data_IF_837745777854
#
_entry.id   IF_837745777854
#
_cell.length_a   1.000
_cell.length_b   1.000
_cell.length_c   1.000
_cell.angle_alpha   90.00
_cell.angle_beta   90.00
_cell.angle_gamma   90.00
#
_symmetry.space_group_name_H-M   'P 1'
#
loop_
_entity.id
_entity.type
_entity.pdbx_description
1 polymer ?
#
# COMPACT_ATOMS: atom_id res chain seq x y z
N UNK A 1 -3.08 -0.03 -2.91
CA UNK A 1 -3.62 0.26 -1.59
C UNK A 1 -3.37 0.82 -0.99
N UNK A 2 -4.03 2.01 0.22
CA UNK A 2 -3.36 2.51 1.40
C UNK A 2 -4.33 2.46 2.45
N UNK A 3 -3.89 2.43 3.60
CA UNK A 3 -4.58 2.68 4.97
C UNK A 3 -4.92 3.83 5.04
N UNK A 4 -4.69 4.68 5.34
CA UNK A 4 -4.56 6.32 5.54
C UNK A 4 -3.55 7.30 4.61
N UNK A 5 -3.59 8.00 3.77
CA UNK A 5 -3.27 8.83 3.20
C UNK A 5 -3.21 10.01 3.48
N UNK A 6 -2.26 10.52 4.61
CA UNK A 6 -1.58 11.30 5.05
C UNK A 6 0.15 12.14 5.01
N UNK A 7 0.42 12.43 5.54
CA UNK A 7 1.86 13.00 5.64
C UNK A 7 2.78 12.02 5.84
N UNK A 8 2.89 10.02 5.80
CA UNK A 8 3.30 9.62 6.29
C UNK A 8 4.63 8.94 5.48
N UNK A 9 5.79 7.95 5.96
CA UNK A 9 6.48 7.34 5.15
C UNK A 9 5.92 6.80 4.16
N UNK A 10 5.04 5.63 3.88
CA UNK A 10 4.97 4.78 2.93
C UNK A 10 4.68 5.40 1.85
N UNK A 11 3.38 6.58 1.81
CA UNK A 11 2.68 7.83 0.88
C UNK A 11 4.23 8.14 0.03
N UNK A 12 4.55 8.57 1.13
CA UNK A 12 5.72 9.59 0.60
C UNK A 12 6.84 8.39 -0.62
N UNK A 13 6.82 7.39 -0.16
CA UNK A 13 7.46 6.49 -0.71
C UNK A 13 6.98 5.84 -2.26
N UNK A 14 5.52 5.83 -1.98
CA UNK A 14 4.66 5.40 -3.16
C UNK A 14 4.61 6.44 -4.03
N UNK A 15 4.46 7.87 -3.41
CA UNK A 15 4.64 8.79 -4.39
C UNK A 15 6.21 9.12 -5.18
N UNK A 16 7.05 8.89 -4.70
CA UNK A 16 8.48 8.95 -5.31
C UNK A 16 8.29 7.71 -6.48
N UNK A 17 7.46 6.84 -6.35
CA UNK A 17 7.45 5.77 -7.50
C UNK A 17 6.74 6.63 -8.37
N UNK A 18 5.61 7.15 -7.75
CA UNK A 18 4.93 7.51 -9.01
C UNK A 18 5.35 8.71 -9.69
N UNK A 19 5.95 9.65 -9.02
CA UNK A 19 6.88 10.65 -9.73
C UNK A 19 7.45 10.40 -11.25
N UNK A 20 7.90 9.30 -10.59
CA UNK A 20 9.63 9.07 -11.26
C UNK A 20 8.79 7.62 -12.75
N UNK A 21 7.72 7.17 -12.42
CA UNK A 21 7.58 6.01 -13.15
C UNK A 21 7.05 6.25 -14.72
N UNK A 22 7.36 5.54 -15.87
CA UNK A 22 6.90 6.02 -16.79
C UNK A 22 5.06 5.49 -16.55
N UNK A 23 4.62 6.73 -17.26
CA UNK A 23 2.90 6.64 -17.09
C UNK A 23 2.44 6.57 -18.53
N UNK A 24 3.00 6.36 -19.12
CA UNK A 24 2.31 6.11 -20.64
C UNK A 24 1.91 4.49 -20.62
N UNK A 25 2.96 3.69 -20.18
CA UNK A 25 3.17 2.51 -19.52
C UNK A 25 2.33 2.01 -18.60
N UNK A 26 2.44 2.52 -17.39
CA UNK A 26 1.66 2.28 -16.31
C UNK A 26 1.17 3.72 -15.44
N UNK A 27 0.03 3.30 -15.49
CA UNK A 27 -0.60 4.42 -14.48
C UNK A 27 -1.37 4.01 -13.23
N UNK A 28 -1.20 4.66 -11.86
CA UNK A 28 -1.91 4.48 -11.04
C UNK A 28 -2.90 5.15 -10.29
N UNK A 29 -4.12 4.39 -10.03
CA UNK A 29 -5.01 5.01 -8.59
C UNK A 29 -4.95 4.53 -7.53
N UNK A 30 -5.55 5.57 -6.97
CA UNK A 30 -4.87 5.42 -5.18
C UNK A 30 -6.58 4.71 -4.23
N UNK A 31 -5.81 4.23 -3.38
CA UNK A 31 -7.13 3.73 -2.66
C UNK A 31 -6.89 4.29 -0.89
N UNK A 32 -7.91 5.10 -0.97
CA UNK A 32 -7.44 5.42 0.75
C UNK A 32 -8.88 5.05 1.43
N UNK A 33 -8.59 5.15 2.33
CA UNK A 33 -9.37 4.93 3.78
C UNK A 33 -10.19 5.49 3.95
N UNK A 34 -11.80 5.70 4.36
CA UNK A 34 -12.59 7.39 4.80
C UNK A 34 -11.69 7.62 6.11
N UNK A 35 -11.64 9.06 5.93
CA UNK A 35 -11.03 9.65 6.74
C UNK A 35 -9.54 10.04 6.48
N UNK A 36 -8.93 9.71 5.69
CA UNK A 36 -7.93 10.03 4.81
C UNK A 36 -8.13 11.45 4.76
N UNK A 37 -6.78 12.67 4.43
CA UNK A 37 -6.49 13.96 4.26
C UNK A 37 -6.63 13.78 2.53
N UNK A 38 -5.38 12.88 2.23
CA UNK A 38 -4.77 12.59 0.95
C UNK A 38 -4.58 14.18 0.38
N UNK A 39 -3.37 14.49 1.18
CA UNK A 39 -3.11 16.05 1.10
C UNK A 39 -2.28 16.17 -0.61
N UNK A 40 -1.73 14.74 -1.18
CA UNK A 40 -1.29 14.72 -2.78
C UNK A 40 -2.51 14.69 -3.85
N UNK A 41 -3.75 14.63 -3.43
CA UNK A 41 -5.09 14.01 -4.23
C UNK A 41 -4.43 15.53 -5.85
N UNK A 42 -4.52 16.40 -5.95
CA UNK A 42 -4.24 17.42 -6.55
C UNK A 42 -3.05 17.06 -7.58
N UNK A 43 -2.25 16.66 -6.96
CA UNK A 43 -1.15 15.84 -7.71
C UNK A 43 -1.12 14.70 -8.20
N UNK A 44 -1.64 13.84 -7.62
CA UNK A 44 -2.01 12.52 -7.96
C UNK A 44 -2.93 12.87 -9.59
N UNK A 45 -4.08 13.66 -9.38
CA UNK A 45 -4.58 13.94 -10.73
C UNK A 45 -4.28 15.08 -11.40
N UNK A 46 -3.61 15.89 -11.24
CA UNK A 46 -2.40 16.63 -12.56
C UNK A 46 -1.76 15.17 -13.00
N UNK A 47 -0.99 14.05 -12.67
CA UNK A 47 -0.12 13.25 -13.12
C UNK A 47 -1.08 11.93 -13.80
N UNK A 48 -2.12 12.58 -14.04
CA UNK A 48 -3.01 11.55 -14.45
C UNK A 48 -3.99 10.34 -14.07
N UNK A 49 -3.85 10.25 -12.11
CA UNK A 49 -4.31 9.19 -11.64
C UNK A 49 -5.32 9.75 -10.89
N UNK A 50 -6.09 8.73 -10.20
CA UNK A 50 -7.28 9.28 -9.44
C UNK A 50 -7.67 8.34 -8.28
N UNK A 51 -7.65 9.75 -7.29
CA UNK A 51 -8.03 8.78 -6.08
C UNK A 51 -9.63 7.83 -5.44
N UNK A 52 -9.94 6.97 -4.92
CA UNK A 52 -10.87 6.34 -4.63
C UNK A 52 -10.74 6.03 -2.47
N UNK A 53 -12.03 7.37 -2.16
CA UNK A 53 -11.82 6.67 -0.77
C UNK A 53 -12.77 5.56 -0.52
N UNK A 54 -12.40 4.71 0.17
CA UNK A 54 -13.50 3.08 0.27
C UNK A 54 -13.77 2.82 1.83
N UNK A 55 -14.67 2.61 2.19
CA UNK A 55 -14.90 2.33 3.31
C UNK A 55 -13.84 1.83 4.40
N UNK A 56 -13.50 2.31 5.58
CA UNK A 56 -12.75 1.47 6.64
C UNK A 56 -13.12 -0.34 6.70
N UNK A 57 -12.18 -0.93 6.37
CA UNK A 57 -11.98 -2.23 6.74
C UNK A 57 -12.82 -3.02 8.25
N UNK A 58 -12.82 -1.79 9.26
CA UNK A 58 -14.01 -2.15 10.35
C UNK A 58 -15.26 -2.28 10.13
N UNK A 59 -15.49 -1.92 8.42
CA UNK A 59 -17.11 -2.46 8.28
C UNK A 59 -17.07 -3.09 6.67
N UNK A 60 -16.65 -4.23 7.26
CA UNK A 60 -15.45 -5.58 6.11
C UNK A 60 -16.83 -5.60 5.00
N UNK A 61 -18.03 -5.84 5.07
CA UNK A 61 -18.86 -6.33 4.17
C UNK A 61 -18.86 -4.97 3.26
N UNK A 62 -18.92 -3.29 3.72
CA UNK A 62 -18.84 -2.58 2.98
C UNK A 62 -17.54 -2.15 2.42
N UNK A 63 -16.69 -2.29 3.00
CA UNK A 63 -15.55 -2.26 2.33
C UNK A 63 -15.26 -3.29 1.03
N UNK A 64 -15.42 -4.65 1.60
CA UNK A 64 -15.77 -5.43 0.28
C UNK A 64 -16.50 -5.17 -0.66
N UNK A 65 -17.34 -4.97 -0.87
CA UNK A 65 -18.45 -4.98 -1.82
C UNK A 65 -18.07 -3.36 -2.48
N UNK A 66 -17.52 -2.27 -1.99
CA UNK A 66 -16.85 -1.34 -3.06
C UNK A 66 -15.43 -1.23 -3.66
N UNK A 67 -14.98 -1.95 -3.35
CA UNK A 67 -13.55 -2.53 -3.73
C UNK A 67 -13.51 -3.19 -4.70
N UNK A 68 -14.53 -4.80 -4.64
CA UNK A 68 -14.49 -5.50 -4.98
C UNK A 68 -15.52 -4.60 -6.71
N UNK A 69 -16.58 -3.78 -6.28
CA UNK A 69 -16.95 -2.71 -7.21
C UNK A 69 -16.07 -2.15 -8.29
N UNK A 70 -15.47 -1.09 -7.76
CA UNK A 70 -14.63 -0.48 -8.02
C UNK A 70 -13.36 -0.91 -9.02
N UNK A 71 -12.94 -2.19 -8.56
CA UNK A 71 -11.69 -2.86 -9.14
C UNK A 71 -12.27 -3.63 -10.70
N UNK A 72 -14.01 -4.29 -10.66
CA UNK A 72 -14.41 -4.63 -11.66
C UNK A 72 -14.83 -3.59 -13.22
N UNK A 73 -15.28 -2.58 -12.05
CA UNK A 73 -15.63 -1.52 -12.73
C UNK A 73 -14.11 -0.48 -13.70
N UNK A 74 -13.17 -0.52 -13.16
CA UNK A 74 -11.81 -0.18 -13.65
C UNK A 74 -10.88 -1.46 -13.98
N UNK A 75 -11.02 -1.86 -14.55
CA UNK A 75 -10.72 -3.13 -14.96
C UNK A 75 -9.29 -3.48 -14.70
N UNK A 76 -8.55 -3.26 -13.22
CA UNK A 76 -7.58 -3.43 -13.02
C UNK A 76 -6.71 -4.67 -13.05
N UNK A 77 -5.61 -4.91 -13.44
CA UNK A 77 -4.71 -5.76 -14.30
C UNK A 77 -3.51 -5.72 -12.92
N UNK A 78 -3.22 -5.37 -12.00
CA UNK A 78 -2.32 -5.04 -10.84
C UNK A 78 -2.88 -4.27 -9.82
N UNK A 79 -3.17 -5.28 -8.47
CA UNK A 79 -3.33 -4.50 -7.26
C UNK A 79 -2.18 -4.53 -6.04
N UNK A 80 -1.48 -4.10 -6.00
CA UNK A 80 -0.60 -3.05 -5.16
C UNK A 80 -0.83 -2.68 -3.65
N UNK A 81 -0.60 -3.41 -2.87
CA UNK A 81 -1.38 -3.29 -1.69
C UNK A 81 -0.29 -2.86 -0.61
N UNK A 82 -0.04 -1.69 0.45
CA UNK A 82 1.06 -1.17 0.96
C UNK A 82 0.37 -1.17 2.75
N UNK A 83 -1.24 -2.17 2.73
CA UNK A 83 -1.55 -2.22 3.75
C UNK A 83 -1.04 -3.16 5.05
N UNK A 84 0.26 -3.42 5.28
CA UNK A 84 1.13 -4.34 5.67
C UNK A 84 -0.10 -5.60 5.85
N UNK A 85 -0.35 -6.42 7.48
CA UNK A 85 -0.98 -7.71 7.27
C UNK A 85 -2.45 -7.32 7.05
N UNK A 86 -3.23 -6.09 7.41
CA UNK A 86 -4.79 -5.61 6.95
C UNK A 86 -4.51 -5.82 5.01
N UNK A 87 -3.54 -5.87 4.16
CA UNK A 87 -3.51 -6.50 3.06
C UNK A 87 -4.28 -7.73 2.52
N UNK A 88 -4.40 -8.47 3.38
CA UNK A 88 -5.36 -9.66 3.52
C UNK A 88 -6.27 -9.36 3.06
N UNK A 89 -7.46 -8.23 3.55
CA UNK A 89 -8.96 -7.77 3.08
C UNK A 89 -8.46 -7.80 1.49
N UNK A 90 -7.76 -6.39 1.47
CA UNK A 90 -7.62 -5.96 -0.38
C UNK A 90 -7.28 -6.93 -0.73
N UNK A 91 -6.27 -7.78 -0.56
CA UNK A 91 -5.73 -8.52 -2.01
C UNK A 91 -7.01 -9.75 -2.06
N UNK A 92 -8.21 -9.98 -0.86
CA UNK A 92 -8.94 -10.80 -0.66
C UNK A 92 -10.05 -10.12 -2.22
N UNK A 93 -10.39 -9.17 -1.73
CA UNK A 93 -11.38 -8.31 -2.64
C UNK A 93 -10.68 -8.39 -3.94
N UNK A 94 -9.07 -8.35 -4.60
CA UNK A 94 -9.23 -8.28 -5.76
C UNK A 94 -8.68 -9.33 -6.23
N UNK A 95 -8.27 -10.85 -5.07
CA UNK A 95 -9.01 -11.86 -5.95
C UNK A 95 -10.43 -12.21 -6.18
N UNK A 96 -11.31 -11.71 -5.28
CA UNK A 96 -12.46 -11.76 -5.79
C UNK A 96 -13.04 -10.94 -7.13
N UNK A 97 -12.51 -9.79 -7.28
CA UNK A 97 -12.39 -9.21 -8.27
C UNK A 97 -11.76 -9.96 -9.86
N UNK A 98 -11.87 -11.08 -9.71
CA UNK A 98 -10.73 -11.68 -10.39
C UNK A 98 -9.19 -10.68 -10.94
N UNK A 99 -8.60 -10.20 -10.48
CA UNK A 99 -7.05 -9.18 -9.95
C UNK A 99 -5.96 -10.28 -11.03
N UNK A 100 -5.17 -11.09 -11.61
CA UNK A 100 -4.31 -11.61 -11.59
C UNK A 100 -3.33 -11.48 -10.97
N UNK A 101 -2.54 -10.32 -11.12
CA UNK A 101 -1.29 -9.67 -10.09
C UNK A 101 -1.71 -8.99 -9.17
N UNK A 102 -1.37 -9.60 -7.77
CA UNK A 102 -1.90 -9.25 -6.66
C UNK A 102 -0.74 -9.34 -5.31
N UNK A 103 -0.28 -7.82 -5.12
CA UNK A 103 1.23 -7.34 -4.73
C UNK A 103 0.77 -7.44 -3.13
N UNK A 104 1.19 -8.04 -2.48
CA UNK A 104 1.67 -7.73 -0.57
C UNK A 104 2.88 -6.96 -0.80
N UNK A 105 2.66 -5.44 -0.22
CA UNK A 105 4.04 -4.64 0.08
C UNK A 105 4.51 -4.35 1.52
N UNK A 106 4.78 -5.14 2.26
CA UNK A 106 5.40 -4.41 3.67
C UNK A 106 6.74 -3.55 3.68
N UNK A 107 5.72 -2.84 4.49
CA UNK A 107 7.07 -1.29 5.34
C UNK A 107 6.89 -1.32 6.98
N UNK A 108 6.50 -1.73 7.58
CA UNK A 108 6.59 -2.20 8.85
C UNK A 108 6.55 -3.38 9.35
N UNK A 109 6.96 -3.43 10.39
CA UNK A 109 6.37 -4.64 11.83
C UNK A 109 5.57 -4.29 12.68
N UNK A 110 5.70 -5.05 13.88
CA UNK A 110 4.70 -4.70 15.24
C UNK A 110 5.25 -3.09 15.69
N UNK A 111 4.72 -2.28 16.14
CA UNK A 111 5.16 -0.98 16.42
C UNK A 111 5.18 -0.98 18.09
N UNK A 112 6.26 -0.37 18.78
CA UNK A 112 6.21 -0.29 20.20
C UNK A 112 5.51 0.39 20.83
N UNK A 113 4.18 0.28 21.87
CA UNK A 113 2.97 1.08 22.04
C UNK A 113 1.65 0.86 21.76
N UNK A 114 1.78 0.01 20.79
CA UNK A 114 0.72 -0.33 19.69
C UNK A 114 0.07 -1.38 19.61
N UNK A 115 -0.39 -1.90 21.48
CA UNK A 115 -0.61 -2.97 21.69
C UNK A 115 -1.99 -3.24 21.00
N UNK A 116 -3.68 -2.78 21.07
CA UNK A 116 -4.54 -3.49 20.21
C UNK A 116 -3.86 -3.78 18.79
N UNK A 117 -3.49 -2.82 17.87
CA UNK A 117 -3.19 -2.88 16.47
C UNK A 117 -2.05 -4.31 16.23
N UNK A 118 -0.95 -4.23 17.34
CA UNK A 118 -0.01 -5.42 17.21
C UNK A 118 -0.94 -6.88 17.58
N UNK A 119 -2.07 -7.09 18.10
CA UNK A 119 -2.70 -7.90 18.33
C UNK A 119 -3.43 -8.59 17.24
N UNK A 120 -4.04 -7.08 16.27
CA UNK A 120 -4.81 -7.82 14.59
C UNK A 120 -3.73 -8.19 13.61
N UNK A 121 -2.56 -7.10 13.99
CA UNK A 121 -1.29 -7.85 12.92
C UNK A 121 -0.83 -9.06 13.36
N UNK A 122 -0.83 -9.60 14.45
CA UNK A 122 -0.18 -10.93 14.73
C UNK A 122 -1.65 -11.91 14.58
N UNK A 123 -2.70 -11.85 14.54
CA UNK A 123 -4.06 -12.23 14.41
C UNK A 123 -3.81 -12.73 12.74
N UNK A 124 -2.98 -11.31 12.12
CA UNK A 124 -3.47 -11.79 10.99
C UNK A 124 -2.72 -11.79 9.78
N UNK A 125 -1.03 -12.31 10.64
CA UNK A 125 -0.09 -12.59 9.82
C UNK A 125 -0.25 -13.74 9.39
N UNK A 126 -1.01 -14.87 9.77
CA UNK A 126 -0.71 -15.79 9.11
C UNK A 126 -1.43 -15.99 7.87
N UNK A 127 -2.17 -14.93 7.51
CA UNK A 127 -2.94 -14.77 5.82
C UNK A 127 -2.27 -14.51 5.43
N UNK A 128 -1.43 -13.21 5.54
CA UNK A 128 -0.62 -12.27 4.61
C UNK A 128 0.14 -12.88 3.54
N UNK A 129 -0.06 -14.39 3.31
CA UNK A 129 0.71 -15.13 1.97
C UNK A 129 -0.83 -15.75 1.53
N UNK A 130 -1.74 -15.68 1.79
CA UNK A 130 -2.86 -16.80 0.86
C UNK A 130 -3.30 -15.92 -0.17
N UNK A 131 -3.37 -14.27 -0.32
CA UNK A 131 -4.14 -13.60 -1.22
C UNK A 131 -3.12 -13.12 -2.21
N UNK A 132 -2.07 -12.72 -1.81
CA UNK A 132 -1.00 -12.29 -2.88
C UNK A 132 -0.40 -13.09 -3.53
N UNK A 133 0.26 -12.57 -4.88
CA UNK A 133 0.38 -13.36 -6.13
C UNK A 133 2.22 -13.36 -6.02
N UNK A 134 2.62 -12.02 -5.59
CA UNK A 134 4.05 -11.75 -5.37
C UNK A 134 4.32 -10.91 -3.63
N UNK A 135 5.39 -11.13 -3.25
CA UNK A 135 5.07 -10.38 -2.04
C UNK A 135 6.90 -10.20 -1.94
N UNK A 136 6.62 -8.22 -1.35
CA UNK A 136 7.51 -7.54 -1.42
C UNK A 136 7.81 -6.69 0.04
N UNK A 137 8.63 -6.19 -0.07
CA UNK A 137 9.11 -6.02 1.67
C UNK A 137 9.74 -4.44 1.26
N UNK A 138 9.71 -3.34 1.89
CA UNK A 138 10.86 -2.03 1.96
C UNK A 138 12.27 -2.54 2.30
N UNK A 139 12.51 -3.71 3.09
CA UNK A 139 13.51 -4.89 4.16
C UNK A 139 13.73 -6.03 4.30
N UNK A 140 14.73 -6.75 4.31
CA UNK A 140 14.91 -8.08 4.63
C UNK A 140 13.82 -8.14 6.22
N UNK A 141 14.19 -7.15 6.83
CA UNK A 141 13.48 -7.63 8.41
C UNK A 141 12.01 -7.65 8.24
N UNK A 142 11.62 -6.26 7.15
CA UNK A 142 10.05 -6.12 7.42
C UNK A 142 9.19 -7.10 6.72
N UNK A 143 10.17 -7.64 5.96
CA UNK A 143 9.61 -9.56 4.65
C UNK A 143 9.84 -10.17 5.68
N UNK A 144 10.70 -11.01 6.25
CA UNK A 144 10.93 -11.70 7.70
C UNK A 144 9.93 -11.84 8.90
N UNK A 145 9.56 -10.46 9.32
CA UNK A 145 8.50 -10.06 10.18
C UNK A 145 6.93 -10.81 9.33
N UNK A 146 7.40 -9.92 8.09
CA UNK A 146 5.24 -10.80 7.62
C UNK A 146 5.05 -11.96 7.12
N UNK A 147 6.43 -12.43 6.43
CA UNK A 147 6.73 -13.80 5.66
C UNK A 147 7.15 -14.83 6.19
N UNK A 148 7.90 -14.78 6.82
CA UNK A 148 8.53 -15.85 7.56
C UNK A 148 10.09 -15.61 7.25
N UNK A 149 10.55 -16.37 7.55
CA UNK A 149 12.44 -16.40 7.41
C UNK A 149 12.88 -16.93 6.03
N UNK A 150 11.66 -18.17 6.23
CA UNK A 150 12.01 -18.93 4.72
C UNK A 150 10.77 -18.74 4.01
N UNK A 151 10.32 -17.53 3.72
CA UNK A 151 9.27 -17.18 2.51
C UNK A 151 10.21 -16.53 1.95
N UNK A 152 10.75 -16.57 0.23
CA UNK A 152 10.83 -16.05 -0.77
C UNK A 152 9.79 -14.82 -0.89
N UNK A 153 11.00 -13.53 -0.79
CA UNK A 153 10.08 -12.29 -1.29
C UNK A 153 10.93 -10.95 -1.94
N UNK A 154 10.47 -10.26 -2.66
CA UNK A 154 11.34 -8.83 -3.21
C UNK A 154 11.57 -8.02 -2.26
N UNK A 155 12.89 -7.25 -2.31
CA UNK A 155 13.25 -6.60 -1.08
C UNK A 155 13.24 -5.08 -2.08
N UNK A 156 12.39 -4.38 -2.59
CA UNK A 156 12.76 -2.63 -2.54
C UNK A 156 13.19 -1.99 -1.42
N UNK A 157 14.21 -1.24 -1.41
CA UNK A 157 14.54 -0.07 -0.51
C UNK A 157 13.52 0.71 -0.95
N UNK A 158 13.11 1.68 0.43
CA UNK A 158 12.54 2.75 -0.05
C UNK A 158 12.97 4.11 -0.60
N UNK A 159 12.95 4.19 -1.55
CA UNK A 159 13.69 5.52 -2.38
C UNK A 159 13.66 6.84 -2.38
N UNK A 160 14.48 7.75 -2.16
CA UNK A 160 14.34 9.11 -1.44
C UNK A 160 14.50 9.77 -2.54
N UNK A 161 13.83 11.41 -3.12
CA UNK A 161 14.40 11.71 -4.20
C UNK A 161 15.04 12.76 -3.54
N UNK A 162 16.51 12.46 -4.01
CA UNK A 162 17.52 13.56 -3.02
C UNK A 162 17.27 14.85 -3.75
N UNK A 163 17.08 15.23 -4.62
CA UNK A 163 16.87 16.29 -5.41
C UNK A 163 15.41 17.95 -4.49
N UNK A 164 14.84 17.36 -3.87
CA UNK A 164 14.01 17.83 -2.78
C UNK A 164 14.48 18.15 -1.45
N UNK A 165 15.57 17.39 -1.50
CA UNK A 165 16.07 17.48 0.28
C UNK A 165 17.30 18.52 -0.13
N UNK A 166 17.57 18.85 -1.46
CA UNK A 166 18.54 19.99 -1.15
C UNK A 166 19.04 20.77 0.72
N UNK A 167 19.83 20.69 0.96
CA UNK A 167 20.57 20.82 2.73
C UNK A 167 21.23 22.49 2.07
N UNK A 168 20.11 23.59 1.32
CA UNK A 168 20.96 24.68 1.46
C UNK A 168 21.87 24.48 2.60
N UNK A 169 23.40 24.93 2.55
CA UNK A 169 24.36 25.18 3.37
C UNK A 169 24.10 26.56 3.52
N UNK A 170 23.35 27.09 4.07
CA UNK A 170 22.93 28.43 4.59
C UNK A 170 23.27 28.11 6.32
N UNK A 171 24.37 28.86 6.88
CA UNK A 171 25.34 28.87 8.64
C UNK A 171 25.35 27.63 9.24
N UNK A 172 26.47 27.34 9.03
CA UNK A 172 27.06 27.35 9.89
C UNK A 172 28.00 28.60 10.32
#
# INVERSE_FOLDING_TARGET
MMTDMNYGGVEMVVMNYYRHIDRTKVQFDFFALEGSAVPQREEIERLGGRVYIVPKYTHLSAYEKEIIRLFKQNQYKIVHSHMNTLSVFSLWGAKKAGIPNRIAHNHSTAGKGETKKNIIKYALRPFAKIYPTKLCACSQYAGEWLYGKNTEFQVFNNAIDLSRYSLSLIHI
#
